data_IF_532551482557
#
_entry.id   IF_532551482557
#
_cell.length_a   1.000
_cell.length_b   1.000
_cell.length_c   1.000
_cell.angle_alpha   90.00
_cell.angle_beta   90.00
_cell.angle_gamma   90.00
#
_symmetry.space_group_name_H-M   'P 1'
#
loop_
_entity.id
_entity.type
_entity.pdbx_description
1 polymer ?
#
# COMPACT_ATOMS: atom_id res chain seq x y z
N UNK A 1 -7.25 24.45 29.81
CA UNK A 1 -5.60 23.50 29.74
C UNK A 1 -4.83 23.73 27.89
N UNK A 2 -3.50 22.92 28.26
CA UNK A 2 -2.79 23.69 27.21
C UNK A 2 -1.93 22.01 26.56
N UNK A 3 -3.12 21.28 25.90
CA UNK A 3 -2.67 19.74 25.49
C UNK A 3 -2.22 20.06 23.99
N UNK A 4 -1.00 20.01 24.28
CA UNK A 4 0.02 20.25 22.97
C UNK A 4 0.16 19.29 22.20
N UNK A 5 -0.58 18.18 22.47
CA UNK A 5 -0.90 16.54 22.44
C UNK A 5 -0.86 16.51 20.42
N UNK A 6 0.33 15.49 20.49
CA UNK A 6 0.01 15.20 19.15
C UNK A 6 -0.37 13.68 19.41
N UNK A 7 -1.71 13.07 18.30
CA UNK A 7 -1.39 11.69 18.31
C UNK A 7 -0.59 10.86 16.80
N UNK A 8 0.82 10.42 17.23
CA UNK A 8 2.07 9.89 16.39
C UNK A 8 1.06 8.42 15.66
N UNK A 9 1.31 8.58 14.49
CA UNK A 9 0.72 7.52 13.78
C UNK A 9 2.23 7.27 13.16
N UNK A 10 2.72 5.78 13.40
CA UNK A 10 4.03 5.13 12.50
C UNK A 10 3.65 4.21 11.53
N UNK A 11 3.24 4.62 10.05
CA UNK A 11 3.36 3.92 9.13
C UNK A 11 4.07 3.15 8.95
N UNK A 12 4.32 1.82 9.30
CA UNK A 12 5.26 1.06 8.40
C UNK A 12 5.44 0.18 7.39
N UNK A 13 5.92 0.19 6.47
CA UNK A 13 6.01 -0.51 5.24
C UNK A 13 6.81 -1.79 5.64
N UNK A 14 6.14 -2.65 5.12
CA UNK A 14 6.58 -4.72 5.21
C UNK A 14 8.39 -4.69 5.48
N UNK A 15 8.44 -4.94 6.20
CA UNK A 15 9.71 -5.43 6.79
C UNK A 15 10.12 -7.17 6.80
N UNK A 16 9.00 -8.05 5.77
CA UNK A 16 8.96 -9.22 5.26
C UNK A 16 10.25 -8.96 4.04
N UNK A 17 10.57 -10.01 4.03
CA UNK A 17 11.99 -10.71 3.12
C UNK A 17 11.15 -11.12 1.46
N UNK A 18 10.94 -9.57 0.96
CA UNK A 18 10.08 -9.87 -0.36
C UNK A 18 11.16 -11.05 -1.51
N UNK A 19 10.46 -12.37 -1.94
CA UNK A 19 11.06 -12.90 -2.50
C UNK A 19 9.99 -12.71 -4.02
N UNK A 20 10.38 -12.59 -5.31
CA UNK A 20 10.14 -12.33 -6.11
C UNK A 20 9.94 -13.36 -6.93
N UNK A 21 8.89 -14.45 -6.67
CA UNK A 21 9.07 -15.68 -7.36
C UNK A 21 9.08 -15.07 -8.72
N UNK A 22 9.82 -15.77 -9.67
CA UNK A 22 10.92 -15.48 -10.72
C UNK A 22 9.44 -15.74 -12.01
N UNK A 23 9.59 -15.29 -12.93
CA UNK A 23 8.43 -15.63 -13.73
C UNK A 23 8.96 -16.67 -14.89
N UNK A 24 7.58 -17.51 -14.46
CA UNK A 24 7.12 -18.79 -14.68
C UNK A 24 6.73 -18.95 -16.32
N UNK A 25 6.78 -19.01 -17.62
CA UNK A 25 6.40 -18.81 -18.66
C UNK A 25 5.38 -19.79 -18.66
N UNK A 26 3.97 -19.81 -18.48
CA UNK A 26 3.25 -21.06 -18.32
C UNK A 26 2.87 -21.29 -20.14
N UNK A 27 3.59 -22.09 -20.47
CA UNK A 27 3.56 -22.89 -22.05
C UNK A 27 1.82 -22.97 -22.17
N UNK A 28 1.57 -22.27 -23.91
CA UNK A 28 0.77 -22.63 -24.84
C UNK A 28 -0.25 -24.08 -24.96
N UNK A 29 -1.25 -24.23 -25.17
CA UNK A 29 -2.43 -24.17 -25.96
C UNK A 29 -3.61 -23.75 -25.88
N UNK A 30 -4.95 -23.82 -26.73
CA UNK A 30 -4.86 -23.19 -28.24
C UNK A 30 -6.04 -22.70 -28.84
N UNK A 31 -6.09 -21.96 -29.76
CA UNK A 31 -7.23 -22.58 -30.77
C UNK A 31 -7.15 -21.38 -31.79
N UNK A 32 -7.40 -21.77 -33.38
CA UNK A 32 -6.48 -21.12 -34.52
C UNK A 32 -7.71 -20.03 -34.27
N UNK A 33 -7.34 -18.77 -34.60
CA UNK A 33 -8.00 -17.20 -35.32
C UNK A 33 -7.67 -16.65 -35.91
N UNK A 34 -7.61 -16.23 -37.33
CA UNK A 34 -6.90 -15.68 -38.50
C UNK A 34 -7.50 -14.05 -38.54
N UNK A 35 -7.05 -13.30 -37.33
CA UNK A 35 -7.38 -11.55 -37.57
C UNK A 35 -6.81 -11.20 -36.00
N UNK A 36 -5.64 -10.10 -36.34
CA UNK A 36 -5.34 -9.03 -35.93
C UNK A 36 -4.68 -9.21 -34.24
N UNK A 37 -3.37 -9.54 -34.44
CA UNK A 37 -2.39 -8.56 -33.01
C UNK A 37 -2.94 -8.55 -31.81
N UNK A 38 -3.05 -9.64 -30.98
CA UNK A 38 -3.14 -10.07 -29.63
C UNK A 38 -1.88 -10.01 -28.86
N UNK A 39 -1.10 -8.61 -29.02
CA UNK A 39 -0.12 -8.57 -27.89
C UNK A 39 -0.26 -9.72 -26.16
N UNK A 40 0.38 -10.88 -26.37
CA UNK A 40 0.26 -11.70 -25.14
C UNK A 40 0.31 -10.43 -24.15
N UNK A 41 -0.25 -10.31 -23.61
CA UNK A 41 0.11 -10.04 -21.59
C UNK A 41 0.74 -10.78 -20.94
N UNK A 42 1.79 -10.75 -20.76
CA UNK A 42 2.68 -11.35 -19.63
C UNK A 42 2.03 -11.48 -18.33
N UNK A 43 1.93 -12.20 -17.54
CA UNK A 43 1.71 -11.92 -15.85
C UNK A 43 2.91 -12.56 -14.97
N UNK A 44 3.11 -11.81 -14.13
CA UNK A 44 3.90 -12.75 -12.93
C UNK A 44 3.48 -12.82 -11.48
N UNK A 45 3.73 -13.52 -10.39
CA UNK A 45 3.73 -12.99 -9.18
C UNK A 45 4.24 -12.21 -8.10
N UNK A 46 3.85 -11.55 -7.48
CA UNK A 46 4.58 -10.75 -6.28
C UNK A 46 4.17 -11.02 -5.24
N UNK A 47 5.09 -11.80 -4.40
CA UNK A 47 5.50 -12.67 -3.14
C UNK A 47 5.92 -12.11 -2.27
N UNK A 48 5.54 -12.27 -0.99
CA UNK A 48 6.21 -12.18 0.31
C UNK A 48 6.01 -13.22 1.38
N UNK A 49 7.28 -14.08 1.36
CA UNK A 49 7.83 -14.97 2.47
C UNK A 49 8.16 -15.00 3.93
N UNK A 50 7.36 -15.41 4.60
CA UNK A 50 7.15 -15.58 6.19
C UNK A 50 8.08 -17.02 6.64
N UNK A 51 9.17 -16.89 6.25
CA UNK A 51 10.70 -17.81 6.53
C UNK A 51 10.33 -18.53 7.88
N UNK A 52 10.09 -17.91 8.94
CA UNK A 52 10.09 -18.52 10.53
C UNK A 52 8.66 -19.35 10.69
N UNK A 53 7.51 -19.17 9.51
CA UNK A 53 6.31 -20.38 9.34
C UNK A 53 5.94 -20.82 8.60
N UNK A 54 6.97 -20.57 7.42
CA UNK A 54 7.16 -21.41 6.09
C UNK A 54 5.37 -20.84 5.50
N UNK A 55 5.33 -19.81 5.54
CA UNK A 55 3.82 -19.02 4.84
C UNK A 55 4.69 -18.43 3.40
N UNK A 56 3.44 -18.55 2.30
CA UNK A 56 3.91 -17.16 1.56
C UNK A 56 2.59 -16.90 0.93
N UNK A 57 2.23 -15.30 0.63
CA UNK A 57 1.17 -14.62 0.00
C UNK A 57 1.93 -14.03 -1.30
N UNK A 58 0.72 -13.94 -2.03
CA UNK A 58 1.47 -13.42 -3.48
C UNK A 58 0.40 -13.07 -3.89
N UNK A 59 0.54 -12.12 -5.08
CA UNK A 59 -0.63 -11.39 -5.80
C UNK A 59 -0.02 -11.61 -7.41
N UNK A 60 -0.96 -11.80 -8.48
CA UNK A 60 -0.51 -12.30 -9.45
C UNK A 60 -0.50 -10.93 -9.86
N UNK A 61 -0.06 -10.04 -10.99
CA UNK A 61 0.08 -9.27 -11.68
C UNK A 61 0.19 -9.35 -12.94
N UNK A 62 0.00 -8.47 -13.88
CA UNK A 62 0.02 -8.09 -15.48
C UNK A 62 1.77 -7.32 -15.63
N UNK A 63 2.14 -7.58 -16.69
CA UNK A 63 3.72 -6.92 -16.91
C UNK A 63 3.41 -6.22 -18.34
N UNK A 64 3.85 -5.45 -18.82
CA UNK A 64 4.85 -4.67 -17.72
C UNK A 64 4.27 -3.83 -16.56
N UNK A 65 4.96 -3.72 -15.54
CA UNK A 65 4.81 -2.18 -14.57
C UNK A 65 4.13 -1.04 -15.29
N UNK A 66 2.94 -0.78 -14.84
CA UNK A 66 2.05 0.89 -15.49
C UNK A 66 3.03 1.87 -14.88
N UNK A 67 4.00 1.94 -13.90
CA UNK A 67 4.35 3.00 -13.82
C UNK A 67 5.57 2.42 -12.83
N UNK A 68 7.15 2.54 -13.19
CA UNK A 68 7.94 2.23 -12.57
C UNK A 68 9.13 3.78 -12.31
N UNK A 69 9.62 3.93 -10.96
CA UNK A 69 10.20 4.91 -10.79
C UNK A 69 11.80 4.51 -9.76
N UNK A 70 12.67 4.68 -10.39
CA UNK A 70 13.93 4.46 -8.75
C UNK A 70 14.02 5.56 -8.38
N UNK A 71 13.94 5.88 -7.25
CA UNK A 71 14.20 7.25 -6.44
C UNK A 71 15.57 7.02 -5.36
N UNK A 72 15.89 7.84 -5.15
CA UNK A 72 17.31 8.05 -3.92
C UNK A 72 16.91 7.15 -2.79
N UNK A 73 16.10 6.24 -2.56
CA UNK A 73 15.65 5.39 -1.18
C UNK A 73 15.02 4.06 -1.75
N UNK A 74 14.86 3.79 -2.49
CA UNK A 74 13.88 3.14 -3.09
C UNK A 74 13.58 2.66 -4.88
N UNK A 75 13.01 1.54 -4.99
CA UNK A 75 12.26 0.54 -6.45
C UNK A 75 10.82 0.99 -6.09
N UNK A 76 10.10 2.47 -6.63
CA UNK A 76 8.83 2.40 -6.84
C UNK A 76 8.08 1.81 -7.99
N UNK A 77 6.90 0.74 -8.05
CA UNK A 77 6.39 0.43 -9.47
C UNK A 77 5.14 0.02 -8.89
N UNK A 78 4.22 0.14 -10.03
CA UNK A 78 2.94 0.25 -9.82
C UNK A 78 2.07 -0.62 -11.04
N UNK A 79 1.79 -1.92 -10.51
CA UNK A 79 1.17 -3.38 -11.57
C UNK A 79 -0.66 -3.02 -11.36
N UNK A 80 -1.36 -3.58 -12.55
CA UNK A 80 -2.25 -4.19 -12.70
C UNK A 80 -2.88 -5.82 -12.42
N UNK A 81 -3.66 -5.81 -11.83
CA UNK A 81 -4.43 -7.40 -11.39
C UNK A 81 -5.69 -7.24 -11.00
N UNK A 82 -6.15 -8.57 -12.52
CA UNK A 82 -7.48 -8.12 -12.75
C UNK A 82 -8.65 -8.66 -11.54
N UNK A 83 -7.79 -9.02 -10.60
CA UNK A 83 -8.74 -9.15 -9.01
C UNK A 83 -8.31 -8.26 -8.45
N UNK A 84 -7.29 -7.36 -8.08
CA UNK A 84 -7.07 -6.74 -6.91
C UNK A 84 -6.85 -5.09 -7.63
N UNK A 85 -7.42 -5.08 -8.35
CA UNK A 85 -6.94 -3.50 -9.08
C UNK A 85 -5.43 -3.24 -9.04
N UNK A 86 -4.98 -1.88 -8.94
CA UNK A 86 -3.69 -1.78 -9.05
C UNK A 86 -3.02 -2.51 -8.04
N UNK A 87 -1.86 -2.33 -7.80
CA UNK A 87 -0.92 -3.02 -6.91
C UNK A 87 -0.07 -1.75 -6.79
N UNK A 88 0.44 -1.79 -5.72
CA UNK A 88 1.73 -0.62 -5.51
C UNK A 88 2.62 -1.55 -4.60
N UNK A 89 4.12 -1.53 -4.86
CA UNK A 89 5.05 -2.17 -4.80
C UNK A 89 6.08 -1.39 -4.66
N UNK A 90 7.38 -1.83 -3.47
CA UNK A 90 8.63 -0.63 -3.15
C UNK A 90 9.83 -2.05 -3.09
N UNK A 91 10.69 -2.01 -3.50
CA UNK A 91 11.61 -2.29 -3.36
C UNK A 91 11.28 -4.01 -3.52
N UNK A 92 10.52 -4.73 -4.52
CA UNK A 92 9.77 -5.65 -4.66
C UNK A 92 8.52 -6.45 -3.71
N UNK A 93 8.67 -5.27 -2.70
CA UNK A 93 7.39 -6.08 -1.38
C UNK A 93 6.10 -5.61 -2.28
N UNK A 94 5.48 -5.98 -1.37
CA UNK A 94 4.00 -5.68 -1.96
C UNK A 94 3.48 -4.83 -0.72
N UNK A 95 2.93 -3.54 -1.21
CA UNK A 95 2.66 -2.51 0.22
C UNK A 95 1.07 -2.24 0.58
N UNK A 96 0.19 -2.21 -1.03
CA UNK A 96 -1.31 -2.48 -0.98
C UNK A 96 -1.93 -2.82 -1.86
N UNK A 97 -2.64 -3.09 -2.13
CA UNK A 97 -3.79 -3.21 -3.31
C UNK A 97 -5.53 -2.28 -3.62
N UNK A 98 -5.94 -1.65 -4.61
CA UNK A 98 -6.75 -0.89 -4.47
C UNK A 98 -8.00 -1.63 -3.81
N UNK A 99 -7.75 -2.68 -3.62
CA UNK A 99 -8.98 -3.78 -3.07
C UNK A 99 -8.94 -4.41 -1.88
N UNK A 100 -7.49 -4.01 -1.31
CA UNK A 100 -7.49 -4.12 0.65
C UNK A 100 -7.12 -2.76 1.28
N UNK A 101 -6.19 -1.89 0.51
CA UNK A 101 -6.32 -0.31 0.87
C UNK A 101 -7.18 0.19 2.19
N UNK A 102 -8.35 0.16 1.88
CA UNK A 102 -9.44 0.84 2.69
C UNK A 102 -9.14 -0.13 4.36
N UNK A 103 -9.04 -1.59 3.96
CA UNK A 103 -9.27 -1.73 5.21
C UNK A 103 -8.00 -1.89 6.15
N UNK A 104 -6.86 -1.34 6.17
CA UNK A 104 -5.60 -0.94 6.56
C UNK A 104 -5.75 0.17 7.16
N UNK A 105 -6.00 1.22 6.12
CA UNK A 105 -6.05 2.44 6.39
C UNK A 105 -7.44 2.88 7.19
N UNK A 106 -8.53 2.44 7.20
CA UNK A 106 -9.43 2.60 7.81
C UNK A 106 -9.39 2.49 9.08
N UNK A 107 -8.41 0.97 9.33
CA UNK A 107 -8.21 0.73 11.09
C UNK A 107 -6.87 1.68 11.51
N UNK A 108 -6.13 1.96 10.36
CA UNK A 108 -5.04 2.88 11.12
C UNK A 108 -5.37 4.05 11.29
N UNK A 109 -6.21 4.68 10.86
CA UNK A 109 -6.77 6.06 10.75
C UNK A 109 -7.80 6.41 11.66
N UNK A 110 -8.97 5.47 12.21
CA UNK A 110 -10.12 5.68 12.84
C UNK A 110 -10.01 4.75 14.31
N UNK A 111 -9.29 3.71 14.43
CA UNK A 111 -9.26 3.08 15.49
C UNK A 111 -8.03 4.20 16.56
N UNK A 112 -7.50 4.84 16.46
CA UNK A 112 -6.21 5.69 17.43
C UNK A 112 -6.75 6.87 17.67
N UNK A 113 -7.89 7.66 16.42
CA UNK A 113 -8.45 8.72 16.53
C UNK A 113 -9.23 8.47 17.97
N UNK A 114 -10.18 7.12 17.24
CA UNK A 114 -11.93 7.71 18.33
C UNK A 114 -10.92 6.99 19.58
N UNK A 115 -9.83 6.41 19.53
CA UNK A 115 -9.31 6.05 21.54
C UNK A 115 -8.78 7.63 21.87
N UNK A 116 -8.16 8.32 20.96
CA UNK A 116 -7.76 9.67 21.56
C UNK A 116 -8.85 10.24 21.91
N UNK A 117 -9.98 10.51 21.35
CA UNK A 117 -11.15 11.27 21.60
C UNK A 117 -12.43 10.83 22.54
N UNK A 118 -12.05 9.31 22.84
CA UNK A 118 -12.55 9.30 23.75
C UNK A 118 -11.72 9.39 25.46
N UNK A 119 -10.29 9.30 25.41
CA UNK A 119 -9.95 9.39 26.73
C UNK A 119 -9.57 11.35 26.88
N UNK A 120 -9.65 11.69 25.42
CA UNK A 120 -9.97 13.72 25.70
C UNK A 120 -11.02 14.28 25.56
N UNK A 121 -11.97 13.99 25.90
CA UNK A 121 -13.14 14.34 25.47
C UNK A 121 -14.04 15.71 25.29
N UNK A 122 -13.23 16.13 26.12
CA UNK A 122 -12.78 17.96 26.07
C UNK A 122 -12.07 18.66 25.03
N UNK A 123 -11.16 17.68 24.17
CA UNK A 123 -10.35 18.30 23.36
C UNK A 123 -11.57 18.11 22.04
N UNK A 124 -11.99 19.31 21.53
CA UNK A 124 -12.66 19.58 19.98
C UNK A 124 -11.53 19.34 18.99
N UNK A 125 -10.24 19.49 18.96
CA UNK A 125 -9.17 19.47 18.09
C UNK A 125 -7.90 18.63 18.31
N UNK A 126 -8.02 17.52 17.14
CA UNK A 126 -6.74 16.42 16.89
C UNK A 126 -5.74 17.28 15.86
N UNK A 127 -4.79 16.86 16.41
CA UNK A 127 -3.63 16.70 15.93
C UNK A 127 -2.45 15.68 15.67
N UNK A 128 -2.90 15.48 14.26
CA UNK A 128 -2.32 14.47 13.91
C UNK A 128 -0.25 14.42 13.19
N UNK A 129 0.33 13.23 14.31
CA UNK A 129 1.74 13.21 13.16
C UNK A 129 1.75 12.24 12.33
N UNK A 130 1.54 11.38 10.87
CA UNK A 130 1.84 10.72 10.36
C UNK A 130 3.28 10.32 9.90
N UNK A 131 3.64 9.85 10.14
CA UNK A 131 5.37 8.97 9.91
C UNK A 131 4.98 7.68 8.60
N UNK A 132 5.44 8.21 7.62
CA UNK A 132 5.44 6.67 6.70
C UNK A 132 3.62 7.06 5.60
N UNK A 133 3.78 5.94 4.91
CA UNK A 133 2.08 6.55 4.24
C UNK A 133 2.10 7.35 3.16
N UNK A 134 3.26 7.19 2.22
CA UNK A 134 3.55 7.88 1.02
C UNK A 134 1.96 7.57 -0.23
N UNK A 135 1.32 6.92 0.02
CA UNK A 135 0.51 6.31 -0.53
C UNK A 135 -0.81 7.45 -0.12
N UNK A 136 -0.52 7.97 0.57
CA UNK A 136 -2.05 9.01 1.59
C UNK A 136 -3.13 8.46 2.12
N UNK A 137 -3.19 7.30 1.58
CA UNK A 137 -4.99 6.84 2.48
C UNK A 137 -5.27 6.87 3.78
N UNK A 138 -3.93 7.02 4.58
CA UNK A 138 -4.37 7.02 6.01
C UNK A 138 -4.41 8.97 6.79
N UNK A 139 -3.97 9.48 5.56
CA UNK A 139 -4.26 11.22 5.77
C UNK A 139 -5.75 11.30 5.09
N UNK A 140 -6.23 10.44 3.88
CA UNK A 140 -7.34 10.54 3.71
C UNK A 140 -8.47 10.36 4.04
N UNK A 141 -8.28 9.16 5.32
CA UNK A 141 -8.85 8.15 6.19
C UNK A 141 -8.87 9.35 7.32
N UNK A 142 -7.82 9.70 7.92
CA UNK A 142 -8.05 10.93 9.00
C UNK A 142 -8.85 12.58 8.44
N UNK A 143 -8.55 12.87 7.56
CA UNK A 143 -9.50 13.96 6.76
C UNK A 143 -11.15 13.49 7.19
N UNK A 144 -11.53 12.65 7.40
CA UNK A 144 -13.07 12.07 7.20
C UNK A 144 -12.96 12.85 8.82
N UNK A 145 -12.75 13.01 9.80
CA UNK A 145 -12.76 13.34 10.82
C UNK A 145 -12.80 14.81 11.24
N UNK A 146 -13.88 15.63 11.52
CA UNK A 146 -14.01 16.71 11.39
C UNK A 146 -13.49 17.39 12.81
N UNK A 147 -13.40 16.73 13.61
CA UNK A 147 -12.21 17.03 14.87
C UNK A 147 -10.69 17.32 14.29
N UNK A 148 -10.44 16.86 12.88
CA UNK A 148 -8.77 17.05 12.89
C UNK A 148 -8.98 18.40 12.39
N UNK A 149 -7.86 19.47 12.95
CA UNK A 149 -7.01 20.60 13.12
C UNK A 149 -5.78 20.72 12.11
N UNK A 150 -4.96 19.62 12.51
CA UNK A 150 -4.07 19.48 11.61
C UNK A 150 -3.30 18.29 11.76
N UNK A 151 -3.01 17.87 10.14
CA UNK A 151 -2.15 16.91 9.69
C UNK A 151 -0.79 17.07 9.53
N UNK A 152 0.48 16.78 10.27
CA UNK A 152 2.00 16.67 9.72
C UNK A 152 2.17 15.24 9.26
N UNK A 153 2.35 15.52 7.77
CA UNK A 153 2.90 14.42 7.30
C UNK A 153 4.26 14.31 6.40
N UNK A 154 5.15 13.21 7.20
CA UNK A 154 5.94 13.34 7.12
C UNK A 154 6.61 11.40 6.39
N UNK A 155 7.12 12.11 4.64
CA UNK A 155 7.16 10.59 4.38
C UNK A 155 8.80 10.86 3.66
N UNK A 156 9.83 10.25 4.00
CA UNK A 156 11.26 10.15 3.36
C UNK A 156 11.28 10.32 1.39
N UNK A 157 10.41 10.03 0.86
CA UNK A 157 10.64 9.53 -0.14
C UNK A 157 9.58 11.02 -0.96
N UNK A 158 9.89 11.39 -1.95
CA UNK A 158 9.60 12.81 -2.68
C UNK A 158 9.45 12.16 -4.68
N UNK A 159 9.58 11.23 -4.52
CA UNK A 159 9.17 10.67 -6.20
C UNK A 159 8.02 10.03 -6.47
#
# INVERSE_FOLDING_TARGET
MNPRTWLILVVLASLASCAVASASPSSEDDSTGDDGNVKGVHWTTISEEEDEIGFIQGVVVDLPPVASLESKYQKVEVYSSNHFGRVFVLDDCLQLTERDAPHYNEMFAHVPAFEYLSRFPEEERLKVLVIGGGDGYVVSELLKHPTVEAIDHIELDEG
#
